data_IF_057023035245
#
_entry.id   IF_057023035245
#
_cell.length_a   1.000
_cell.length_b   1.000
_cell.length_c   1.000
_cell.angle_alpha   90.00
_cell.angle_beta   90.00
_cell.angle_gamma   90.00
#
_symmetry.space_group_name_H-M   'P 1'
#
loop_
_entity.id
_entity.type
_entity.pdbx_description
1 polymer ?
#
# COMPACT_ATOMS: atom_id res chain seq x y z
N UNK A 1 -0.03 15.77 -10.64
CA UNK A 1 0.74 14.67 -10.48
C UNK A 1 1.54 14.02 -11.66
N UNK A 2 0.09 14.04 -12.93
CA UNK A 2 1.04 13.25 -14.33
C UNK A 2 1.92 14.00 -14.63
N UNK A 3 2.35 15.10 -14.47
CA UNK A 3 3.66 16.09 -15.12
C UNK A 3 4.69 15.44 -13.96
N UNK A 4 4.44 15.78 -13.10
CA UNK A 4 5.40 14.85 -11.80
C UNK A 4 6.05 13.86 -12.32
N UNK A 5 5.48 12.67 -12.74
CA UNK A 5 5.41 11.49 -12.98
C UNK A 5 6.42 11.25 -13.88
N UNK A 6 5.84 11.61 -15.01
CA UNK A 6 6.72 12.08 -16.51
C UNK A 6 8.05 12.69 -16.19
N UNK A 7 7.92 13.56 -15.86
CA UNK A 7 9.05 14.19 -15.16
C UNK A 7 10.49 13.48 -14.54
N UNK A 8 9.92 12.41 -13.57
CA UNK A 8 11.03 11.49 -12.96
C UNK A 8 10.76 10.53 -13.74
N UNK A 9 10.16 9.79 -14.65
CA UNK A 9 10.57 8.95 -15.56
C UNK A 9 11.63 9.15 -16.48
N UNK A 10 11.32 10.69 -17.00
CA UNK A 10 12.36 11.12 -17.86
C UNK A 10 14.20 11.32 -17.26
N UNK A 11 14.00 11.75 -16.09
CA UNK A 11 15.20 11.49 -15.21
C UNK A 11 15.31 9.82 -15.05
N UNK A 12 14.89 8.77 -14.60
CA UNK A 12 14.87 7.58 -14.78
C UNK A 12 15.32 6.93 -16.10
N UNK A 13 15.17 7.60 -17.23
CA UNK A 13 15.50 6.91 -18.78
C UNK A 13 16.74 7.62 -19.05
N UNK A 14 16.94 8.67 -18.48
CA UNK A 14 18.68 8.98 -18.52
C UNK A 14 19.51 7.83 -17.62
N UNK A 15 19.00 7.69 -16.10
CA UNK A 15 20.24 6.85 -15.70
C UNK A 15 20.24 5.60 -16.22
N UNK A 16 19.07 4.92 -16.63
CA UNK A 16 18.89 3.51 -17.37
C UNK A 16 19.90 3.47 -18.39
N UNK A 17 19.49 4.81 -19.85
CA UNK A 17 19.87 4.71 -21.05
C UNK A 17 20.66 5.92 -21.14
N UNK A 18 21.05 6.82 -20.68
CA UNK A 18 21.90 8.05 -21.40
C UNK A 18 21.31 9.10 -21.92
N UNK A 19 19.64 8.93 -21.74
CA UNK A 19 18.70 9.47 -22.44
C UNK A 19 18.97 11.33 -21.89
N UNK A 20 19.42 12.14 -22.85
CA UNK A 20 18.84 13.36 -22.29
C UNK A 20 17.66 14.30 -21.44
N UNK A 21 17.82 14.27 -20.15
CA UNK A 21 16.55 14.73 -19.54
C UNK A 21 16.21 16.24 -19.77
N UNK A 22 15.15 16.00 -20.16
CA UNK A 22 14.16 17.78 -21.11
C UNK A 22 14.08 18.88 -19.89
N UNK A 23 14.96 19.81 -20.17
CA UNK A 23 15.00 20.78 -19.14
C UNK A 23 13.40 20.88 -18.42
N UNK A 24 12.56 20.83 -18.85
CA UNK A 24 11.31 21.01 -18.09
C UNK A 24 10.68 20.01 -17.05
N UNK A 25 11.29 18.82 -17.45
CA UNK A 25 11.62 17.46 -16.40
C UNK A 25 12.69 17.79 -15.43
N UNK A 26 14.05 18.62 -15.78
CA UNK A 26 14.76 19.23 -14.61
C UNK A 26 14.42 20.09 -13.57
N UNK A 27 13.59 21.15 -14.64
CA UNK A 27 13.43 21.96 -13.60
C UNK A 27 11.85 21.78 -12.96
N UNK A 28 11.21 20.76 -12.98
CA UNK A 28 10.10 20.09 -12.02
C UNK A 28 11.35 19.23 -10.96
N UNK A 29 11.90 18.22 -11.13
CA UNK A 29 12.44 17.45 -10.35
C UNK A 29 14.01 18.36 -9.83
N UNK A 30 14.47 18.80 -9.64
CA UNK A 30 15.45 19.37 -9.18
C UNK A 30 15.36 20.47 -7.84
N UNK A 31 14.18 21.29 -7.51
CA UNK A 31 14.31 22.34 -6.80
C UNK A 31 13.60 20.94 -5.75
N UNK A 32 13.03 20.02 -5.52
CA UNK A 32 12.49 19.01 -4.62
C UNK A 32 13.36 18.33 -3.81
N UNK A 33 14.53 17.68 -4.57
CA UNK A 33 15.63 17.30 -4.66
C UNK A 33 16.66 18.13 -3.81
N UNK A 34 16.75 19.30 -4.50
CA UNK A 34 17.49 20.38 -3.33
C UNK A 34 16.69 20.43 -1.70
N UNK A 35 15.48 20.88 -2.14
CA UNK A 35 14.80 20.67 -0.55
C UNK A 35 15.53 19.34 0.41
N UNK A 36 14.71 18.57 -0.44
CA UNK A 36 14.99 17.33 0.62
C UNK A 36 16.30 16.75 0.98
N UNK A 37 17.34 17.22 0.14
CA UNK A 37 18.85 17.00 0.97
C UNK A 37 19.05 18.04 1.80
N UNK A 38 18.63 19.53 1.72
CA UNK A 38 19.05 20.60 2.78
C UNK A 38 18.61 19.90 4.13
N UNK A 39 17.24 19.68 3.74
CA UNK A 39 16.82 18.86 4.99
C UNK A 39 17.22 17.68 5.91
N UNK A 40 17.93 16.97 5.02
CA UNK A 40 18.70 15.89 5.89
C UNK A 40 20.37 16.46 6.10
N UNK A 41 20.72 17.48 5.41
CA UNK A 41 22.09 18.12 5.99
C UNK A 41 21.78 18.79 6.92
N UNK A 42 20.96 19.48 7.31
CA UNK A 42 20.55 19.83 8.50
C UNK A 42 19.81 19.10 9.69
N UNK A 43 19.97 17.70 9.50
CA UNK A 43 19.25 16.47 10.43
C UNK A 43 17.73 17.01 10.57
N UNK A 44 17.46 17.41 10.10
CA UNK A 44 15.45 18.18 9.85
C UNK A 44 14.74 16.54 9.33
N UNK A 45 13.68 16.11 9.53
CA UNK A 45 12.71 15.71 9.02
C UNK A 45 12.25 15.90 7.84
N UNK A 46 12.19 15.03 6.70
CA UNK A 46 12.29 15.21 5.10
C UNK A 46 11.37 13.97 4.95
N UNK A 47 10.31 14.13 3.83
CA UNK A 47 9.78 13.50 3.12
C UNK A 47 10.19 13.48 1.49
N UNK A 48 10.63 12.53 1.00
CA UNK A 48 10.96 12.48 -0.43
C UNK A 48 9.88 13.27 -1.63
N UNK A 49 8.61 12.14 -1.02
CA UNK A 49 7.24 12.34 -2.04
C UNK A 49 6.57 13.44 -1.81
N UNK A 50 6.91 14.47 -0.22
CA UNK A 50 6.35 15.77 -0.13
C UNK A 50 7.38 16.60 -0.88
N UNK A 51 8.70 17.01 -1.52
CA UNK A 51 9.25 17.63 -1.62
C UNK A 51 9.28 17.76 -3.11
N UNK A 52 9.27 16.32 -3.74
CA UNK A 52 9.07 15.82 -4.84
C UNK A 52 7.51 16.17 -5.50
N UNK A 53 6.67 16.69 -4.49
CA UNK A 53 4.91 17.01 -4.94
C UNK A 53 4.03 15.42 -5.58
N UNK A 54 4.72 14.15 -5.11
CA UNK A 54 3.76 13.51 -4.83
C UNK A 54 2.79 13.28 -3.75
N UNK A 55 3.06 14.01 -2.70
CA UNK A 55 2.06 13.78 -1.51
C UNK A 55 1.83 15.78 -1.28
N UNK A 56 0.77 15.41 -0.96
CA UNK A 56 -0.01 17.06 -0.33
C UNK A 56 0.01 16.80 1.14
N UNK A 57 0.11 17.87 2.06
CA UNK A 57 -0.04 17.97 3.16
C UNK A 57 -1.21 17.26 3.56
N UNK A 58 -1.26 16.28 4.91
CA UNK A 58 -2.30 15.47 5.34
C UNK A 58 -2.11 13.96 4.06
N UNK A 59 -1.88 14.23 2.71
CA UNK A 59 -2.02 12.72 1.84
C UNK A 59 -0.95 11.81 1.89
N UNK A 60 -1.16 10.65 1.74
CA UNK A 60 -0.97 9.16 1.96
C UNK A 60 0.40 9.11 0.86
N UNK A 61 1.52 8.14 1.32
CA UNK A 61 2.72 8.61 0.65
C UNK A 61 2.67 7.54 -0.86
N UNK A 62 3.55 7.66 -1.98
CA UNK A 62 3.08 6.69 -2.77
C UNK A 62 2.94 5.06 -2.17
N UNK A 63 4.27 4.87 -1.51
CA UNK A 63 4.42 3.55 -0.96
C UNK A 63 3.16 3.17 -0.04
N UNK A 64 2.63 4.09 1.18
CA UNK A 64 1.62 3.75 2.15
C UNK A 64 0.53 3.13 0.73
N UNK A 65 0.10 4.15 -0.33
CA UNK A 65 -1.10 4.10 -1.21
C UNK A 65 -0.95 2.48 -1.81
N UNK A 66 0.23 2.15 -2.30
CA UNK A 66 0.99 0.94 -3.01
C UNK A 66 0.23 -0.30 -2.10
N UNK A 67 0.81 -0.25 -0.79
CA UNK A 67 0.83 -1.09 0.39
C UNK A 67 -0.94 -1.44 0.52
N UNK A 68 -1.80 0.07 0.47
CA UNK A 68 -3.38 -0.05 0.95
C UNK A 68 -3.56 -0.56 -0.51
N UNK A 69 -3.79 -0.48 -1.77
CA UNK A 69 -3.82 -1.37 -2.82
C UNK A 69 -3.92 -2.99 -2.81
N UNK A 70 -2.78 -3.25 -2.82
CA UNK A 70 -2.14 -4.81 -2.06
C UNK A 70 -3.09 -5.49 -1.15
N UNK A 71 -2.92 -4.51 0.02
CA UNK A 71 -3.89 -5.19 1.25
C UNK A 71 -5.30 -5.35 0.36
N UNK A 72 -5.99 -4.54 -0.21
CA UNK A 72 -7.34 -4.59 -0.40
C UNK A 72 -7.83 -5.55 -1.57
N UNK A 73 -6.71 -5.41 -2.75
CA UNK A 73 -6.38 -6.98 -3.24
C UNK A 73 -6.49 -8.38 -2.09
N UNK A 74 -5.84 -8.26 -1.62
CA UNK A 74 -5.71 -9.65 -0.43
C UNK A 74 -6.92 -9.96 0.00
N UNK A 75 -7.63 -8.82 0.29
CA UNK A 75 -8.91 -9.31 1.04
C UNK A 75 -10.12 -9.71 0.30
N UNK A 76 -9.96 -8.72 -0.72
CA UNK A 76 -11.01 -8.96 -1.91
C UNK A 76 -10.85 -10.63 -2.39
N UNK A 77 -9.48 -11.14 -2.54
CA UNK A 77 -9.30 -12.31 -3.15
C UNK A 77 -9.71 -13.71 -2.16
N UNK A 78 -9.36 -13.35 -0.75
CA UNK A 78 -9.72 -13.88 0.28
C UNK A 78 -11.18 -13.83 0.52
N UNK A 79 -12.12 -13.01 0.47
CA UNK A 79 -13.08 -13.32 0.76
C UNK A 79 -14.03 -13.66 -0.52
N UNK A 80 -13.47 -13.90 -1.39
CA UNK A 80 -14.19 -15.11 -2.60
C UNK A 80 -13.65 -16.46 -2.95
N UNK A 81 -12.59 -16.39 -1.75
CA UNK A 81 -12.25 -18.21 -2.06
C UNK A 81 -12.40 -18.69 -0.87
N UNK A 82 -12.50 -17.71 0.47
CA UNK A 82 -12.84 -18.37 1.71
C UNK A 82 -14.30 -18.62 2.37
N UNK A 83 -14.89 -17.02 1.98
CA UNK A 83 -16.38 -16.92 2.30
C UNK A 83 -17.42 -17.13 1.10
N UNK A 84 -17.44 -17.88 0.25
CA UNK A 84 -17.91 -17.69 -0.94
C UNK A 84 -19.84 -17.77 -0.88
N UNK A 85 -20.33 -16.47 -1.38
CA UNK A 85 -21.81 -16.66 -1.66
C UNK A 85 -22.59 -15.96 -0.22
N UNK A 86 -21.06 -15.70 0.71
CA UNK A 86 -22.12 -15.20 2.09
C UNK A 86 -22.10 -13.36 1.85
N UNK A 87 -23.14 -12.79 2.80
CA UNK A 87 -23.06 -11.60 2.54
C UNK A 87 -21.89 -10.75 2.76
N UNK A 88 -21.37 -9.58 2.17
CA UNK A 88 -20.74 -8.50 2.87
C UNK A 88 -20.39 -8.12 4.26
N UNK A 89 -22.08 -8.18 4.28
CA UNK A 89 -22.32 -7.67 5.91
C UNK A 89 -21.45 -8.91 7.17
N UNK A 90 -21.88 -10.31 6.54
CA UNK A 90 -21.25 -11.43 7.29
C UNK A 90 -19.98 -11.62 7.21
N UNK A 91 -19.01 -11.38 6.16
CA UNK A 91 -18.33 -11.37 6.02
C UNK A 91 -17.40 -10.62 6.27
N UNK A 92 -17.23 -9.30 6.44
CA UNK A 92 -16.66 -7.85 7.27
C UNK A 92 -16.80 -8.42 8.63
N UNK A 93 -17.59 -8.92 8.93
CA UNK A 93 -16.92 -9.34 10.35
C UNK A 93 -16.59 -10.35 10.82
N UNK A 94 -16.69 -11.34 10.32
CA UNK A 94 -15.93 -12.59 10.34
C UNK A 94 -14.54 -12.32 10.54
N UNK A 95 -14.35 -12.29 8.98
CA UNK A 95 -12.58 -12.07 8.78
C UNK A 95 -11.64 -10.76 9.58
N UNK A 96 -12.65 -9.96 10.12
CA UNK A 96 -11.78 -8.94 11.35
C UNK A 96 -11.51 -9.22 12.37
N UNK A 97 -12.99 -9.96 12.78
CA UNK A 97 -12.94 -10.90 14.02
C UNK A 97 -11.76 -12.28 13.99
N UNK A 98 -11.98 -13.01 12.88
CA UNK A 98 -10.32 -14.28 12.67
C UNK A 98 -9.70 -13.51 12.94
N UNK A 99 -9.12 -12.16 12.07
CA UNK A 99 -7.77 -11.59 11.93
C UNK A 99 -7.31 -11.03 13.36
N UNK A 100 -7.92 -10.63 13.92
CA UNK A 100 -8.09 -9.96 15.96
C UNK A 100 -7.36 -11.38 16.56
N UNK A 101 -8.61 -12.67 16.04
CA UNK A 101 -7.48 -13.60 16.73
C UNK A 101 -6.52 -14.00 16.19
N UNK A 102 -6.18 -14.31 14.95
CA UNK A 102 -4.52 -14.35 14.62
C UNK A 102 -4.08 -13.75 15.10
N UNK A 103 -4.28 -11.96 15.08
CA UNK A 103 -3.18 -11.15 15.63
C UNK A 103 -2.41 -11.49 17.15
N UNK A 104 -3.68 -11.74 17.86
CA UNK A 104 -3.36 -11.97 19.37
C UNK A 104 -3.16 -13.24 19.44
N UNK A 105 -2.68 -14.57 19.07
CA UNK A 105 -2.79 -15.67 19.30
C UNK A 105 -1.66 -15.76 18.69
N UNK A 106 -1.86 -16.57 17.08
CA UNK A 106 -0.39 -17.19 16.16
C UNK A 106 0.28 -16.40 15.78
N UNK A 107 0.12 -14.96 15.59
CA UNK A 107 1.26 -14.04 14.99
C UNK A 107 2.50 -13.95 15.77
N UNK A 108 2.73 -14.15 16.58
CA UNK A 108 3.61 -13.65 17.97
C UNK A 108 4.89 -15.12 17.86
N UNK A 109 3.92 -16.01 17.47
CA UNK A 109 5.02 -17.77 16.92
C UNK A 109 5.57 -17.69 15.57
N UNK A 110 4.22 -16.57 14.58
CA UNK A 110 4.40 -16.72 13.25
C UNK A 110 5.16 -15.57 12.55
N UNK A 111 5.60 -14.58 12.91
CA UNK A 111 6.42 -13.80 12.86
C UNK A 111 7.62 -13.01 12.05
N UNK A 112 8.19 -14.40 12.88
CA UNK A 112 9.70 -14.75 12.30
C UNK A 112 9.94 -16.23 11.41
N UNK A 113 8.86 -16.62 11.04
CA UNK A 113 8.92 -17.99 10.03
C UNK A 113 9.55 -17.62 8.19
N UNK A 114 10.12 -17.89 8.02
CA UNK A 114 10.47 -17.70 6.33
C UNK A 114 9.68 -17.69 5.61
N UNK A 115 8.45 -18.72 6.34
CA UNK A 115 7.40 -19.08 5.23
C UNK A 115 5.79 -18.84 5.75
N UNK A 116 5.05 -18.09 4.60
CA UNK A 116 3.50 -17.98 5.08
C UNK A 116 2.49 -19.24 5.57
N UNK A 117 2.18 -19.74 6.73
CA UNK A 117 0.97 -20.56 6.83
C UNK A 117 0.54 -21.04 5.31
N UNK A 118 0.23 -22.46 5.17
CA UNK A 118 0.02 -22.97 3.97
C UNK A 118 -1.82 -22.86 3.65
N UNK A 119 -2.50 -22.73 5.11
CA UNK A 119 -4.31 -22.47 4.73
C UNK A 119 -4.71 -21.06 4.91
N UNK A 120 -5.79 -20.58 4.18
CA UNK A 120 -6.45 -19.75 4.35
C UNK A 120 -7.50 -19.94 5.71
N UNK A 121 -7.41 -18.53 6.05
CA UNK A 121 -7.24 -17.47 5.73
C UNK A 121 -5.98 -16.65 6.42
N UNK A 122 -5.48 -17.62 7.41
CA UNK A 122 -4.03 -17.47 8.15
C UNK A 122 -3.08 -16.70 7.16
N UNK A 123 -2.97 -17.76 6.25
CA UNK A 123 -2.14 -17.23 5.02
C UNK A 123 -1.96 -15.73 4.46
N UNK A 124 -3.29 -14.89 3.86
CA UNK A 124 -3.43 -13.67 3.94
C UNK A 124 -3.48 -13.05 5.11
N UNK A 125 -3.40 -13.22 6.70
CA UNK A 125 -3.93 -12.23 7.39
C UNK A 125 -1.73 -12.11 8.04
N UNK A 126 -1.28 -13.64 8.08
CA UNK A 126 0.30 -13.22 7.77
C UNK A 126 1.20 -12.39 6.81
N UNK A 127 0.81 -12.60 5.63
CA UNK A 127 0.93 -11.97 4.51
C UNK A 127 0.52 -9.86 5.08
N UNK A 128 -0.27 -9.70 5.62
CA UNK A 128 -0.67 -8.80 5.41
C UNK A 128 0.32 -7.81 6.45
N UNK A 129 0.54 -8.78 7.99
CA UNK A 129 0.99 -8.39 9.19
C UNK A 129 2.72 -8.17 8.86
N UNK A 130 3.15 -9.32 8.00
CA UNK A 130 4.37 -8.37 7.38
C UNK A 130 4.89 -7.83 6.28
N UNK A 131 3.50 -7.02 5.07
CA UNK A 131 3.64 -5.78 5.05
C UNK A 131 3.45 -4.24 5.83
N UNK A 132 3.62 -4.91 7.75
CA UNK A 132 2.59 -4.28 8.52
C UNK A 132 1.59 -3.08 8.03
N UNK A 133 1.05 -4.07 7.44
CA UNK A 133 -0.46 -3.50 7.20
C UNK A 133 -1.86 -4.61 7.97
N UNK A 134 -2.57 -4.20 8.10
CA UNK A 134 -3.93 -5.03 8.90
C UNK A 134 -5.00 -4.81 7.90
N UNK A 135 -6.28 -5.62 8.44
CA UNK A 135 -7.67 -5.74 8.44
C UNK A 135 -8.14 -4.48 9.13
N UNK A 136 -8.94 -3.94 8.12
CA UNK A 136 -9.33 -2.44 8.34
C UNK A 136 -10.81 -3.15 9.58
N UNK A 137 -11.36 -2.08 10.44
CA UNK A 137 -12.69 -2.25 10.87
C UNK A 137 -13.17 -2.90 10.03
N UNK A 138 -14.43 -3.07 10.98
CA UNK A 138 -15.72 -4.09 9.44
C UNK A 138 -16.62 -2.51 8.69
N UNK A 139 -16.69 -1.81 9.00
CA UNK A 139 -17.21 -0.67 8.53
C UNK A 139 -16.46 -0.57 6.73
N UNK A 140 -14.83 -0.26 6.93
CA UNK A 140 -14.24 -0.11 6.09
C UNK A 140 -14.24 -0.80 5.54
N UNK A 141 -13.93 -2.03 5.89
CA UNK A 141 -13.52 -3.52 5.10
C UNK A 141 -14.80 -3.92 4.88
N UNK A 142 -16.17 -3.82 4.86
CA UNK A 142 -17.27 -4.08 3.77
C UNK A 142 -17.10 -2.80 2.92
N UNK A 143 -16.79 -1.99 2.82
CA UNK A 143 -16.46 -1.00 1.42
C UNK A 143 -15.50 -1.47 0.84
N UNK A 144 -14.51 -2.02 1.40
CA UNK A 144 -13.36 -2.84 0.70
C UNK A 144 -13.94 -4.25 -0.70
N UNK A 145 -14.59 -4.41 0.50
CA UNK A 145 -15.88 -6.07 0.01
C UNK A 145 -16.67 -5.88 -1.31
N UNK A 146 -17.33 -4.49 -1.24
CA UNK A 146 -18.40 -4.20 -1.96
C UNK A 146 -17.97 -4.32 -3.03
N UNK A 147 -16.72 -3.71 -3.98
CA UNK A 147 -16.92 -3.92 -5.19
C UNK A 147 -16.71 -5.45 -5.70
N UNK A 148 -16.08 -6.34 -4.88
CA UNK A 148 -16.04 -7.78 -5.47
C UNK A 148 -17.37 -8.75 -5.57
N UNK A 149 -18.21 -8.03 -4.20
CA UNK A 149 -19.71 -8.78 -4.20
C UNK A 149 -20.81 -8.00 -5.11
N UNK A 150 -20.35 -6.86 -5.66
CA UNK A 150 -21.56 -6.51 -6.73
C UNK A 150 -21.53 -6.75 -7.99
N UNK A 151 -22.29 -8.46 -7.80
CA UNK A 151 -22.18 -9.25 -9.04
C UNK A 151 -22.59 -7.99 -10.12
N UNK A 152 -22.70 -8.34 -11.48
CA UNK A 152 -22.76 -7.42 -12.73
C UNK A 152 -24.58 -7.93 -12.49
N UNK A 153 -25.18 -6.47 -12.64
CA UNK A 153 -26.85 -6.41 -13.23
C UNK A 153 -27.30 -6.96 -13.87
#
# INVERSE_FOLDING_TARGET
MADQVAALRAVFDFLENGTPVPLDAKARVRPGLKEYFSALDHGRPASLDFALGLKSHGGVTAHKAVVKAERDTLLQSLAGSHWPGQPVATVSRQMYAEFCRYEKTRWQRERERQQAPSSEPHRTFWQLLQMRSRVPGPDHLRKILAVVFQGPI
#
